data_IF_986333566532
#
_entry.id   IF_986333566532
#
_cell.length_a   1.000
_cell.length_b   1.000
_cell.length_c   1.000
_cell.angle_alpha   90.00
_cell.angle_beta   90.00
_cell.angle_gamma   90.00
#
_symmetry.space_group_name_H-M   'P 1'
#
loop_
_entity.id
_entity.type
_entity.pdbx_description
1 polymer ?
#
# COMPACT_ATOMS: atom_id res chain seq x y z
N UNK A 1 17.99 -6.53 6.13
CA UNK A 1 17.44 -6.89 4.63
C UNK A 1 16.18 -5.80 3.83
N UNK A 2 15.89 -5.15 2.89
CA UNK A 2 14.67 -4.83 2.64
C UNK A 2 13.89 -5.53 2.03
N UNK A 3 12.49 -5.45 2.45
CA UNK A 3 11.83 -6.00 2.32
C UNK A 3 10.56 -4.85 1.41
N UNK A 4 9.41 -5.56 0.24
CA UNK A 4 8.44 -4.81 -0.26
C UNK A 4 7.29 -5.84 -0.04
N UNK A 5 6.28 -4.93 -0.03
CA UNK A 5 5.36 -5.70 -0.76
C UNK A 5 3.95 -4.49 -1.39
N UNK A 6 3.46 -5.10 -1.93
CA UNK A 6 2.22 -4.45 -3.15
C UNK A 6 1.23 -4.74 -2.24
N UNK A 7 0.53 -4.05 -2.86
CA UNK A 7 -1.23 -3.71 -2.46
C UNK A 7 -2.02 -3.03 -3.53
N UNK A 8 -3.49 -4.00 -3.88
CA UNK A 8 -4.06 -3.33 -4.70
C UNK A 8 -5.66 -3.35 -4.52
N UNK A 9 -6.12 -2.43 -4.52
CA UNK A 9 -7.72 -2.09 -4.69
C UNK A 9 -8.31 -1.38 -5.57
N UNK A 10 -9.70 -1.11 -5.97
CA UNK A 10 -10.43 -0.61 -6.84
C UNK A 10 -11.09 0.56 -6.26
N UNK A 11 -10.71 0.95 -5.02
CA UNK A 11 -10.78 2.48 -4.87
C UNK A 11 -9.60 2.64 -3.89
N UNK A 12 -9.40 4.07 -3.91
CA UNK A 12 -7.96 5.03 -2.73
C UNK A 12 -8.71 4.57 -1.20
N UNK A 13 -9.76 4.41 -0.61
CA UNK A 13 -10.50 4.40 0.60
C UNK A 13 -10.14 2.85 1.07
N UNK A 14 -10.05 1.75 0.09
CA UNK A 14 -10.51 0.70 0.60
C UNK A 14 -8.59 0.47 0.53
N UNK A 15 -7.82 0.85 -0.51
CA UNK A 15 -6.28 0.87 -0.59
C UNK A 15 -5.57 1.43 0.83
N UNK A 16 -5.97 2.15 1.13
CA UNK A 16 -5.93 2.79 3.08
C UNK A 16 -5.98 2.16 3.75
N UNK A 17 -7.10 1.41 3.63
CA UNK A 17 -7.70 0.35 5.07
C UNK A 17 -6.93 -1.13 4.89
N UNK A 18 -6.18 -1.32 3.60
CA UNK A 18 -5.43 -2.51 3.44
C UNK A 18 -4.25 -2.47 4.17
N UNK A 19 -3.71 -1.06 3.48
CA UNK A 19 -2.24 -0.77 3.74
C UNK A 19 -2.04 -0.12 5.34
N UNK A 20 -3.22 0.28 6.22
CA UNK A 20 -3.11 0.65 8.00
C UNK A 20 -3.56 -1.17 8.44
N UNK A 21 -4.30 -2.18 7.68
CA UNK A 21 -4.12 -3.35 8.23
C UNK A 21 -2.54 -4.13 8.35
N UNK A 22 -2.07 -3.96 7.25
CA UNK A 22 -1.12 -4.60 7.04
C UNK A 22 0.18 -3.75 7.64
N UNK A 23 0.18 -2.44 8.03
CA UNK A 23 0.90 -2.14 9.03
C UNK A 23 0.64 -2.02 10.08
N UNK A 24 -0.20 -2.58 10.41
CA UNK A 24 -0.71 -2.54 12.25
C UNK A 24 -0.49 -4.44 12.66
N UNK A 25 -0.54 -4.95 11.42
CA UNK A 25 -0.38 -6.38 11.83
C UNK A 25 0.81 -7.18 11.00
N UNK A 26 1.23 -6.84 10.37
CA UNK A 26 2.70 -7.40 9.76
C UNK A 26 3.84 -6.57 10.21
N UNK A 27 3.93 -5.44 9.78
CA UNK A 27 5.47 -4.59 10.39
C UNK A 27 5.41 -3.43 11.31
N UNK A 28 5.32 -4.08 12.16
CA UNK A 28 5.41 -3.19 13.51
C UNK A 28 6.30 -1.98 13.15
N UNK A 29 5.40 -1.04 14.04
CA UNK A 29 5.33 0.46 13.12
C UNK A 29 7.14 1.26 13.07
N UNK A 30 8.02 0.54 13.19
CA UNK A 30 9.43 1.79 13.16
C UNK A 30 9.73 0.75 11.87
N UNK A 31 9.68 -0.22 11.26
CA UNK A 31 10.56 -0.41 9.81
C UNK A 31 10.12 -0.01 8.22
N UNK A 32 8.94 1.15 8.23
CA UNK A 32 8.40 1.60 6.97
C UNK A 32 9.48 2.46 6.98
N UNK A 33 9.99 2.15 5.44
CA UNK A 33 11.07 3.26 4.83
C UNK A 33 10.34 4.25 3.94
N UNK A 34 9.49 3.84 3.22
CA UNK A 34 9.07 4.71 2.17
C UNK A 34 7.51 3.72 1.87
N UNK A 35 6.60 4.27 1.12
CA UNK A 35 5.01 3.86 0.45
C UNK A 35 5.45 4.51 -0.86
N UNK A 36 5.01 4.04 -1.82
CA UNK A 36 4.94 4.92 -3.55
C UNK A 36 3.28 4.41 -4.07
N UNK A 37 2.86 5.06 -4.23
CA UNK A 37 1.70 4.88 -4.30
C UNK A 37 1.41 5.77 -6.16
N UNK A 38 0.38 4.47 -6.81
CA UNK A 38 0.56 4.56 -8.06
C UNK A 38 -0.97 4.42 -8.18
N UNK A 39 -1.59 4.98 -9.45
CA UNK A 39 -2.80 4.75 -9.83
C UNK A 39 -2.88 4.46 -11.79
N UNK A 40 -3.47 2.81 -11.83
CA UNK A 40 -3.35 2.31 -13.07
C UNK A 40 -5.18 2.62 -13.40
N UNK A 41 -5.53 3.43 -14.77
CA UNK A 41 -6.63 3.81 -15.32
C UNK A 41 -6.87 4.92 -14.89
N UNK A 42 -8.32 5.53 -15.70
CA UNK A 42 -9.23 6.84 -15.47
C UNK A 42 -9.99 6.41 -13.98
N UNK A 43 -10.63 7.64 -13.53
CA UNK A 43 -11.36 7.57 -12.01
C UNK A 43 -12.45 6.86 -12.22
N UNK A 44 -12.62 6.22 -13.02
CA UNK A 44 -13.97 5.37 -13.52
C UNK A 44 -13.77 3.92 -13.64
N UNK A 45 -12.50 3.57 -13.64
CA UNK A 45 -12.08 2.38 -13.33
C UNK A 45 -10.64 1.73 -12.73
N UNK A 46 -10.04 2.93 -12.54
CA UNK A 46 -9.24 3.20 -11.99
C UNK A 46 -8.52 2.01 -10.63
N UNK A 47 -7.42 1.05 -10.96
CA UNK A 47 -7.02 -0.05 -9.68
C UNK A 47 -6.02 1.34 -9.08
N UNK A 48 -5.88 1.31 -7.78
CA UNK A 48 -4.97 2.07 -6.71
C UNK A 48 -4.39 0.84 -6.17
N UNK A 49 -3.08 1.62 -6.12
CA UNK A 49 -2.02 0.71 -5.60
C UNK A 49 -0.64 1.14 -4.91
N UNK A 50 -1.08 0.71 -3.83
CA UNK A 50 0.56 1.17 -3.24
C UNK A 50 1.94 -0.16 -2.83
N UNK A 51 2.77 0.45 -3.12
CA UNK A 51 4.27 -0.46 -2.55
C UNK A 51 5.04 0.16 -1.29
N UNK A 52 4.90 -0.78 -0.43
CA UNK A 52 5.02 -0.40 0.77
C UNK A 52 6.62 -1.03 1.16
N UNK A 53 7.49 -0.18 1.11
CA UNK A 53 9.06 -0.66 1.42
C UNK A 53 9.20 -0.74 3.03
N UNK A 54 10.21 -1.76 3.42
CA UNK A 54 10.36 -1.92 5.18
C UNK A 54 11.56 -2.98 5.23
N UNK A 55 11.83 -2.88 6.25
CA UNK A 55 13.36 -3.31 6.73
C UNK A 55 13.01 -4.77 7.85
#
# INVERSE_FOLDING_TARGET
MIKTKTISAGSASNLDTQIAYFLNHQVSGSRVIDIKFSMTGDETTGEYCAMIIYK
#
